data_IF_735475726758
#
_entry.id   IF_735475726758
#
_cell.length_a   1.000
_cell.length_b   1.000
_cell.length_c   1.000
_cell.angle_alpha   90.00
_cell.angle_beta   90.00
_cell.angle_gamma   90.00
#
_symmetry.space_group_name_H-M   'P 1'
#
loop_
_entity.id
_entity.type
_entity.pdbx_description
1 polymer ?
#
# COMPACT_ATOMS: atom_id res chain seq x y z
N UNK A 1 -36.81 -1.23 -28.29
CA UNK A 1 -35.88 -0.33 -26.58
C UNK A 1 -35.93 -1.70 -25.77
N UNK A 2 -35.56 -2.45 -24.97
CA UNK A 2 -35.33 -3.46 -24.19
C UNK A 2 -34.83 -2.70 -22.66
N UNK A 3 -35.49 -2.50 -21.64
CA UNK A 3 -35.02 -1.56 -20.43
C UNK A 3 -33.73 -2.65 -19.85
N UNK A 4 -32.63 -2.02 -19.37
CA UNK A 4 -31.48 -2.69 -19.32
C UNK A 4 -32.41 -2.51 -17.49
N UNK A 5 -32.21 -3.76 -16.32
CA UNK A 5 -32.16 -3.18 -15.02
C UNK A 5 -30.78 -3.52 -14.30
N UNK A 6 -30.55 -2.41 -14.27
CA UNK A 6 -29.16 -1.98 -13.36
C UNK A 6 -29.61 -2.53 -11.74
N UNK A 7 -28.97 -3.43 -11.43
CA UNK A 7 -28.79 -4.02 -10.31
C UNK A 7 -27.68 -3.18 -9.51
N UNK A 8 -27.97 -2.27 -8.57
CA UNK A 8 -27.18 -2.03 -7.41
C UNK A 8 -26.55 -2.70 -6.58
N UNK A 9 -25.30 -3.73 -6.63
CA UNK A 9 -25.52 -4.71 -5.50
C UNK A 9 -24.88 -3.72 -4.71
N UNK A 10 -25.52 -3.37 -3.48
CA UNK A 10 -24.97 -2.46 -2.01
C UNK A 10 -23.50 -3.04 -1.69
N UNK A 11 -22.52 -2.86 -1.68
CA UNK A 11 -21.38 -2.95 -1.11
C UNK A 11 -21.62 -2.41 0.06
N UNK A 12 -21.62 -3.49 1.12
CA UNK A 12 -21.49 -3.57 2.60
C UNK A 12 -20.63 -3.23 3.15
N UNK A 13 -20.61 -2.01 3.93
CA UNK A 13 -19.09 -1.44 4.57
C UNK A 13 -18.60 -1.94 5.06
N UNK A 14 -17.53 -2.96 4.99
CA UNK A 14 -16.45 -3.68 5.51
C UNK A 14 -16.13 -2.58 6.76
N UNK A 15 -16.28 -2.71 8.28
CA UNK A 15 -15.60 -1.84 8.87
C UNK A 15 -14.26 -2.82 9.37
N UNK A 16 -13.09 -1.07 9.48
CA UNK A 16 -11.89 -1.93 9.49
C UNK A 16 -11.98 -2.66 10.94
N UNK A 17 -12.00 -4.25 10.87
CA UNK A 17 -11.64 -4.98 12.12
C UNK A 17 -9.75 -4.91 12.50
N UNK A 18 -9.69 -3.80 13.29
CA UNK A 18 -8.54 -3.39 14.03
C UNK A 18 -8.23 -4.54 14.92
N UNK A 19 -7.10 -5.50 14.66
CA UNK A 19 -7.21 -6.44 15.77
C UNK A 19 -6.90 -8.18 15.40
N UNK A 20 -5.99 -8.07 14.11
CA UNK A 20 -6.25 -9.70 13.69
C UNK A 20 -4.82 -9.78 13.81
N UNK A 21 -4.80 -11.61 13.64
CA UNK A 21 -3.38 -12.21 13.73
C UNK A 21 -2.72 -11.19 12.56
N UNK A 22 -1.44 -10.87 12.64
CA UNK A 22 -0.78 -9.99 11.27
C UNK A 22 -0.04 -11.40 10.19
N UNK A 23 -1.02 -12.28 9.79
CA UNK A 23 -0.32 -12.84 8.78
C UNK A 23 -0.86 -11.99 7.14
N UNK A 24 -0.29 -12.16 6.59
CA UNK A 24 0.05 -11.96 5.46
C UNK A 24 -1.07 -12.76 4.29
N UNK A 25 -1.99 -12.39 4.09
CA UNK A 25 -3.18 -13.26 2.91
C UNK A 25 -2.88 -13.31 1.29
N UNK A 26 -2.00 -14.20 0.94
CA UNK A 26 -1.95 -14.05 -0.50
C UNK A 26 -2.93 -14.63 -1.36
N UNK A 27 -4.07 -14.69 -1.19
CA UNK A 27 -5.34 -14.81 -1.52
C UNK A 27 -5.68 -13.38 -2.02
N UNK A 28 -5.57 -12.06 -1.25
CA UNK A 28 -6.25 -11.09 -1.07
C UNK A 28 -5.45 -9.72 -2.34
N UNK A 29 -5.17 -10.67 -3.36
CA UNK A 29 -4.56 -9.71 -4.28
C UNK A 29 -5.90 -8.90 -5.55
N UNK A 30 -5.54 -7.77 -5.77
CA UNK A 30 -6.27 -7.75 -7.36
C UNK A 30 -4.86 -7.84 -8.45
N UNK A 31 -5.23 -8.63 -9.55
CA UNK A 31 -4.43 -8.47 -10.54
C UNK A 31 -4.60 -6.71 -10.94
N UNK A 32 -3.34 -6.22 -11.22
CA UNK A 32 -3.66 -4.72 -12.22
C UNK A 32 -2.70 -4.78 -13.45
N UNK A 33 -2.82 -3.79 -14.30
CA UNK A 33 -1.58 -3.42 -14.83
C UNK A 33 -1.66 -2.23 -15.49
N UNK A 34 -0.36 -1.78 -15.82
CA UNK A 34 0.01 -0.19 -15.82
C UNK A 34 1.18 -0.22 -17.44
N UNK A 35 0.46 0.53 -18.38
CA UNK A 35 1.12 1.11 -19.61
C UNK A 35 1.94 2.17 -19.45
N UNK A 36 3.60 1.60 -19.84
CA UNK A 36 4.71 2.84 -19.73
C UNK A 36 5.43 2.81 -20.99
N UNK A 37 4.83 3.71 -22.09
CA UNK A 37 5.24 3.76 -23.53
C UNK A 37 4.58 2.01 -24.08
N UNK A 38 5.56 1.44 -25.04
CA UNK A 38 5.14 -0.04 -25.07
C UNK A 38 5.17 -1.19 -24.45
N UNK A 39 5.49 -1.12 -23.62
CA UNK A 39 5.52 -1.73 -22.36
C UNK A 39 4.44 -1.97 -21.38
N UNK A 40 3.61 -3.03 -21.31
CA UNK A 40 2.31 -3.28 -20.46
C UNK A 40 2.96 -4.18 -18.92
N UNK A 41 2.99 -3.52 -17.88
CA UNK A 41 3.66 -4.56 -16.62
C UNK A 41 2.47 -4.42 -16.08
N UNK A 42 1.73 -5.67 -15.41
CA UNK A 42 1.23 -7.03 -14.61
C UNK A 42 1.94 -6.77 -13.38
N UNK A 43 0.66 -7.01 -12.06
CA UNK A 43 1.43 -7.01 -10.73
C UNK A 43 0.42 -7.53 -10.06
N UNK A 44 0.70 -8.31 -9.27
CA UNK A 44 -0.24 -8.60 -7.75
C UNK A 44 -0.25 -7.06 -6.96
N UNK A 45 -1.78 -6.80 -6.63
CA UNK A 45 -1.43 -5.92 -5.78
C UNK A 45 -2.10 -6.08 -4.82
N UNK A 46 -1.50 -5.64 -3.56
CA UNK A 46 -2.00 -6.36 -1.94
C UNK A 46 -2.01 -4.89 -1.71
N UNK A 47 -3.53 -4.15 -1.28
CA UNK A 47 -3.24 -2.59 -1.03
C UNK A 47 -4.16 -2.74 0.43
N UNK A 48 -3.57 -1.69 1.26
CA UNK A 48 -4.22 -1.48 2.80
C UNK A 48 -4.03 -2.50 3.89
N UNK A 49 -2.86 -3.04 3.60
CA UNK A 49 -2.56 -4.31 4.60
C UNK A 49 -2.10 -3.57 6.20
N UNK A 50 -2.88 -3.93 6.89
CA UNK A 50 -2.44 -3.29 8.35
C UNK A 50 -1.18 -3.72 8.69
N UNK A 51 -0.11 -3.15 9.60
CA UNK A 51 0.82 -3.47 9.48
C UNK A 51 1.49 -4.26 10.96
N UNK A 52 0.55 -3.32 12.11
CA UNK A 52 0.20 -3.73 13.79
C UNK A 52 -0.89 -4.09 13.85
N UNK A 53 -0.70 -4.79 15.16
CA UNK A 53 -1.76 -5.11 15.41
C UNK A 53 -3.21 -4.22 16.33
N UNK A 54 -2.66 -3.39 16.63
CA UNK A 54 -3.38 -1.78 17.65
C UNK A 54 -2.91 -1.10 17.26
N UNK A 55 -3.12 -0.44 15.04
CA UNK A 55 -3.12 0.72 14.66
C UNK A 55 -3.94 2.14 15.80
N UNK A 56 -3.61 3.19 15.55
CA UNK A 56 -3.60 4.33 16.34
C UNK A 56 -4.30 5.08 15.02
N UNK A 57 -4.12 4.85 14.02
CA UNK A 57 -4.14 5.90 12.84
C UNK A 57 -4.37 5.06 10.86
N UNK A 58 -5.22 5.30 10.29
CA UNK A 58 -5.35 4.75 9.15
C UNK A 58 -4.16 5.07 8.28
N UNK A 59 -3.43 5.30 8.43
CA UNK A 59 -2.07 5.82 7.82
C UNK A 59 -1.29 4.48 8.26
N UNK A 60 -1.20 3.75 9.20
CA UNK A 60 -0.67 2.58 9.97
C UNK A 60 -0.62 1.43 8.55
N UNK A 61 -0.64 1.64 7.07
CA UNK A 61 -0.77 0.56 6.28
C UNK A 61 0.51 0.34 5.52
N UNK A 62 0.41 -0.50 4.65
CA UNK A 62 1.27 -1.20 3.42
C UNK A 62 0.68 -1.26 2.58
N UNK A 63 1.15 -1.31 1.57
CA UNK A 63 0.80 -1.67 -0.14
C UNK A 63 1.86 -2.70 -0.10
N UNK A 64 1.38 -3.44 -0.57
CA UNK A 64 2.00 -4.80 -1.61
C UNK A 64 2.24 -5.23 -2.95
N UNK A 65 3.21 -5.22 -3.75
CA UNK A 65 3.35 -5.33 -5.06
C UNK A 65 4.42 -6.09 -5.70
N UNK A 66 3.36 -6.83 -6.38
CA UNK A 66 4.52 -7.94 -6.84
C UNK A 66 4.27 -7.93 -8.45
N UNK A 67 5.52 -8.05 -9.31
CA UNK A 67 5.72 -7.79 -10.75
C UNK A 67 5.29 -9.74 -11.36
N UNK A 68 4.52 -9.35 -12.21
CA UNK A 68 4.58 -10.63 -13.02
C UNK A 68 5.66 -11.48 -13.63
N UNK A 69 5.89 -12.79 -13.26
CA UNK A 69 6.94 -13.55 -12.95
C UNK A 69 8.20 -13.78 -11.91
N UNK A 70 7.47 -12.79 -10.83
CA UNK A 70 8.22 -13.07 -9.53
C UNK A 70 7.45 -13.31 -8.26
N UNK A 71 5.84 -13.83 -8.57
CA UNK A 71 5.49 -14.45 -7.62
C UNK A 71 5.27 -15.74 -6.91
N UNK A 72 6.77 -16.72 -7.47
CA UNK A 72 7.21 -17.56 -6.29
C UNK A 72 9.07 -17.58 -6.54
N UNK A 73 9.49 -16.04 -6.77
CA UNK A 73 11.09 -15.64 -7.06
C UNK A 73 10.97 -15.56 -4.97
N UNK A 74 11.80 -16.18 -4.75
CA UNK A 74 12.60 -16.06 -2.82
C UNK A 74 13.79 -15.18 -3.22
N UNK A 75 14.15 -15.07 -4.08
CA UNK A 75 15.65 -13.84 -4.43
C UNK A 75 15.19 -12.89 -5.22
N UNK A 76 14.13 -12.44 -5.20
CA UNK A 76 13.49 -11.01 -5.86
C UNK A 76 13.89 -10.29 -4.53
N UNK A 77 14.57 -8.64 -4.60
CA UNK A 77 14.72 -7.72 -3.87
C UNK A 77 13.75 -6.47 -3.67
N UNK A 78 13.14 -6.45 -1.83
CA UNK A 78 12.27 -5.82 -1.91
C UNK A 78 12.22 -4.54 -1.73
N UNK A 79 11.94 -3.70 -2.54
CA UNK A 79 12.39 -1.96 -2.74
C UNK A 79 10.88 -1.35 -1.53
N UNK A 80 11.29 -1.08 -0.52
CA UNK A 80 10.28 -0.13 0.44
C UNK A 80 10.63 1.18 0.37
N UNK A 81 9.79 1.64 -0.44
CA UNK A 81 9.81 3.34 -0.20
C UNK A 81 8.54 4.00 0.74
N UNK A 82 8.79 5.03 1.29
CA UNK A 82 7.83 5.94 1.78
C UNK A 82 7.54 7.44 1.13
N UNK A 83 5.94 7.89 1.35
CA UNK A 83 6.15 9.30 1.14
C UNK A 83 6.81 10.22 1.93
N UNK A 84 6.79 10.07 3.08
CA UNK A 84 7.02 11.06 3.86
C UNK A 84 8.11 12.29 3.75
N UNK A 85 7.10 13.46 3.79
CA UNK A 85 7.76 14.74 3.61
C UNK A 85 7.37 15.83 4.48
N UNK A 86 8.60 16.58 5.03
CA UNK A 86 8.76 17.96 5.85
C UNK A 86 8.35 17.11 7.08
N UNK A 87 8.08 15.88 7.45
CA UNK A 87 7.39 15.29 8.49
C UNK A 87 6.08 15.07 8.81
N UNK A 88 5.28 15.26 7.56
CA UNK A 88 3.86 14.82 7.58
C UNK A 88 3.48 13.69 7.38
N UNK A 89 2.77 13.01 7.89
CA UNK A 89 2.21 11.93 7.65
C UNK A 89 1.75 11.55 6.25
N UNK A 90 2.20 10.27 5.83
CA UNK A 90 1.67 9.23 4.01
C UNK A 90 1.42 8.22 4.23
N UNK A 91 0.38 8.04 3.02
CA UNK A 91 0.21 7.03 3.03
C UNK A 91 0.76 6.40 1.79
N UNK A 92 0.63 4.37 1.96
CA UNK A 92 1.35 4.44 0.28
C UNK A 92 1.56 4.74 -0.63
N UNK A 93 2.40 5.29 -1.43
CA UNK A 93 2.60 5.33 -2.81
C UNK A 93 2.23 4.08 -3.71
N UNK A 94 1.20 4.52 -4.74
CA UNK A 94 0.55 3.46 -5.31
C UNK A 94 1.43 3.49 -6.60
N UNK A 95 1.83 2.23 -7.84
CA UNK A 95 2.37 2.39 -8.49
C UNK A 95 1.92 3.54 -9.72
N UNK A 96 2.24 4.73 -10.32
CA UNK A 96 1.69 5.85 -11.08
C UNK A 96 2.98 6.14 -11.52
N UNK A 97 2.27 6.87 -13.14
CA UNK A 97 2.87 7.82 -13.62
C UNK A 97 2.29 9.01 -13.74
N UNK A 98 3.07 10.44 -13.15
CA UNK A 98 3.07 11.91 -13.20
C UNK A 98 3.67 12.48 -13.82
N UNK A 99 3.21 13.24 -14.89
CA UNK A 99 3.86 13.99 -15.48
C UNK A 99 4.65 13.78 -17.20
N UNK A 100 3.89 12.12 -16.93
CA UNK A 100 5.09 10.96 -18.12
C UNK A 100 6.26 10.04 -17.54
N UNK A 101 6.30 10.33 -16.50
CA UNK A 101 7.28 9.65 -15.56
C UNK A 101 7.19 9.31 -14.74
N UNK A 102 7.26 7.40 -14.43
CA UNK A 102 6.88 6.91 -13.22
C UNK A 102 7.36 7.20 -11.95
N UNK A 103 6.63 7.22 -11.01
CA UNK A 103 7.01 7.60 -9.62
C UNK A 103 7.83 6.11 -8.83
N UNK A 104 8.76 6.37 -8.39
CA UNK A 104 9.72 5.10 -7.47
C UNK A 104 8.86 3.83 -7.29
N UNK A 105 7.61 3.57 -7.27
CA UNK A 105 7.07 2.68 -7.04
C UNK A 105 6.76 1.85 -8.67
N UNK A 106 6.49 2.50 -9.39
CA UNK A 106 6.36 1.72 -10.70
C UNK A 106 7.64 1.59 -11.49
N UNK A 107 8.66 3.01 -11.35
CA UNK A 107 9.65 2.22 -12.15
C UNK A 107 10.59 0.85 -11.16
N UNK A 108 10.63 0.83 -9.36
CA UNK A 108 10.96 -0.56 -9.13
C UNK A 108 10.42 -1.54 -9.98
N UNK A 109 8.78 -1.70 -10.10
CA UNK A 109 8.33 -2.92 -10.54
C UNK A 109 8.37 -2.83 -11.68
N UNK A 110 8.83 -1.64 -12.77
CA UNK A 110 9.54 -2.09 -14.25
C UNK A 110 11.13 -2.50 -13.91
N UNK A 111 11.81 -2.45 -12.99
CA UNK A 111 13.08 -3.33 -12.93
C UNK A 111 12.73 -4.65 -12.21
N UNK A 112 11.42 -5.08 -12.20
CA UNK A 112 11.29 -6.49 -11.46
C UNK A 112 11.51 -6.61 -10.19
N UNK A 113 11.49 -5.49 -8.96
CA UNK A 113 11.84 -5.37 -7.68
C UNK A 113 10.42 -5.66 -7.16
N UNK A 114 10.41 -6.26 -6.32
CA UNK A 114 8.90 -6.55 -5.59
C UNK A 114 9.11 -5.11 -4.30
N UNK A 115 7.59 -4.26 -4.22
CA UNK A 115 7.48 -3.19 -3.87
C UNK A 115 6.96 -3.41 -2.03
N UNK A 116 7.14 -2.75 -1.32
CA UNK A 116 6.46 -2.53 -0.23
C UNK A 116 6.36 -1.38 0.24
N UNK A 117 5.31 -0.54 -0.12
CA UNK A 117 5.35 0.71 0.27
C UNK A 117 4.59 1.04 1.50
N UNK A 118 4.89 1.54 1.97
CA UNK A 118 4.94 2.11 3.46
C UNK A 118 4.21 3.32 3.78
N UNK A 119 2.73 3.05 4.58
CA UNK A 119 2.59 4.76 4.94
C UNK A 119 2.94 4.62 6.41
N UNK A 120 3.31 5.94 6.96
CA UNK A 120 3.50 6.15 7.84
C UNK A 120 2.81 7.47 9.10
N UNK A 121 2.43 7.69 10.27
CA UNK A 121 2.09 8.88 11.05
C UNK A 121 3.21 9.95 10.79
N UNK A 122 2.79 11.07 11.13
CA UNK A 122 3.51 12.58 10.98
C UNK A 122 3.15 13.32 11.77
N UNK A 123 3.72 14.30 11.77
CA UNK A 123 3.47 15.33 13.17
C UNK A 123 2.07 15.99 13.27
N UNK A 124 0.99 16.12 12.45
CA UNK A 124 0.12 16.57 11.85
C UNK A 124 -0.91 15.82 12.51
N UNK A 125 -0.96 14.78 12.59
CA UNK A 125 -2.10 13.82 12.92
C UNK A 125 -2.19 13.73 14.37
N UNK A 126 -3.86 13.74 14.81
CA UNK A 126 -4.38 13.58 16.01
C UNK A 126 -5.26 12.97 16.29
N UNK A 127 -5.74 12.56 17.02
CA UNK A 127 -6.47 11.77 17.70
C UNK A 127 -7.53 12.45 18.87
N UNK A 128 -8.42 13.04 18.40
CA UNK A 128 -8.75 14.45 19.06
C UNK A 128 -8.34 15.25 19.44
N UNK A 129 -7.94 15.73 20.29
CA UNK A 129 -6.40 16.76 21.07
C UNK A 129 -5.44 16.04 21.03
N UNK A 130 -5.11 14.91 21.05
CA UNK A 130 -3.97 14.51 20.91
C UNK A 130 -3.20 14.19 19.75
N UNK A 131 -1.70 14.71 19.68
CA UNK A 131 -1.22 14.42 18.76
C UNK A 131 -0.79 12.98 18.83
N UNK A 132 -1.01 11.87 17.52
CA UNK A 132 -0.60 10.98 17.60
C UNK A 132 1.04 10.75 16.26
N UNK A 133 0.89 11.48 15.97
CA UNK A 133 2.09 11.68 14.79
C UNK A 133 3.19 12.39 14.88
N UNK A 134 3.85 12.51 16.38
CA UNK A 134 5.14 13.26 16.63
C UNK A 134 5.84 12.49 16.82
N UNK A 135 7.40 12.74 16.70
CA UNK A 135 8.33 11.95 17.25
C UNK A 135 8.11 11.15 18.48
N UNK A 136 8.51 9.90 18.46
CA UNK A 136 8.53 8.96 17.16
C UNK A 136 8.06 8.07 16.37
N UNK A 137 7.16 8.30 16.04
CA UNK A 137 5.57 8.10 15.35
C UNK A 137 6.25 7.19 14.15
N UNK A 138 6.71 8.16 13.41
CA UNK A 138 7.00 7.86 11.84
C UNK A 138 8.27 6.63 11.47
N UNK A 139 9.43 6.98 12.56
CA UNK A 139 10.12 5.79 12.66
C UNK A 139 9.78 4.04 13.02
N UNK A 140 8.72 4.26 14.52
CA UNK A 140 8.12 3.56 14.70
C UNK A 140 7.14 2.54 14.02
N UNK A 141 6.65 3.01 12.91
CA UNK A 141 5.84 2.86 11.69
C UNK A 141 6.39 1.99 10.84
N UNK A 142 7.92 2.91 10.32
CA UNK A 142 8.74 2.37 9.28
C UNK A 142 9.40 0.79 10.12
N UNK A 143 9.97 1.26 10.72
CA UNK A 143 10.29 -0.29 11.94
C UNK A 143 9.07 -1.36 11.62
N UNK A 144 7.81 -1.03 12.31
CA UNK A 144 6.93 -2.26 12.62
C UNK A 144 6.64 -2.30 10.75
N UNK A 145 6.45 -1.64 10.04
CA UNK A 145 6.38 -2.55 8.63
C UNK A 145 7.67 -3.29 7.94
N UNK A 146 8.53 -3.08 8.79
CA UNK A 146 9.72 -4.11 8.03
C UNK A 146 9.87 -5.12 8.96
N UNK A 147 8.85 -5.33 9.81
CA UNK A 147 8.98 -6.60 11.23
C UNK A 147 7.95 -7.35 10.60
N UNK A 148 7.02 -6.21 9.79
CA UNK A 148 5.83 -7.38 9.20
C UNK A 148 6.17 -8.21 8.04
N UNK A 149 7.12 -7.57 7.29
CA UNK A 149 7.37 -8.29 6.04
C UNK A 149 8.60 -9.57 6.57
#
# INVERSE_FOLDING_TARGET
MKGVRVAILGVCLVGACFGGELKFDESKFELKSVQVGDRTLKFRAYEGIVYVAKPTSDYEVLNFYVPEGKFDDKTTAIFMPNGIGGYMPAKPQKPETKNEKPNATLEALLRGYVVASVGARGRTLKDGERFIGKAPAAIVDLKAAVRYL
#
